data_IF_630296703250
#
_entry.id   IF_630296703250
#
_cell.length_a   1.000
_cell.length_b   1.000
_cell.length_c   1.000
_cell.angle_alpha   90.00
_cell.angle_beta   90.00
_cell.angle_gamma   90.00
#
_symmetry.space_group_name_H-M   'P 1'
#
loop_
_entity.id
_entity.type
_entity.pdbx_description
1 polymer ?
#
# COMPACT_ATOMS: atom_id res chain seq x y z
N UNK A 1 1.04 -3.24 3.41
CA UNK A 1 1.06 -1.91 2.57
C UNK A 1 1.55 -2.12 1.73
N UNK A 2 1.26 -1.44 0.01
CA UNK A 2 1.59 -2.25 -1.02
C UNK A 2 2.92 -0.85 -1.62
N UNK A 3 3.73 -1.04 -2.06
CA UNK A 3 4.93 -0.32 -2.61
C UNK A 3 4.08 0.60 -3.75
N UNK A 4 4.44 1.73 -3.75
CA UNK A 4 4.02 3.00 -4.29
C UNK A 4 4.39 2.56 -5.91
N UNK A 5 3.59 3.24 -7.17
CA UNK A 5 3.94 3.58 -8.27
C UNK A 5 4.75 4.58 -8.71
N UNK A 6 5.92 4.63 -8.51
CA UNK A 6 6.66 5.68 -8.71
C UNK A 6 6.73 6.22 -10.07
N UNK A 7 7.11 7.72 -9.97
CA UNK A 7 6.52 8.62 -11.49
C UNK A 7 7.75 8.04 -12.18
N UNK A 8 8.73 8.20 -11.73
CA UNK A 8 10.04 7.74 -12.94
C UNK A 8 9.61 6.39 -13.04
N UNK A 9 8.90 5.35 -12.70
CA UNK A 9 9.11 4.18 -13.12
C UNK A 9 8.01 4.16 -14.50
N UNK A 10 7.36 5.21 -14.74
CA UNK A 10 6.66 5.38 -16.16
C UNK A 10 7.14 5.47 -17.38
N UNK A 11 8.61 5.49 -17.40
CA UNK A 11 9.81 6.51 -17.82
C UNK A 11 10.64 5.38 -18.06
N UNK A 12 10.59 4.24 -17.49
CA UNK A 12 11.51 2.90 -17.50
C UNK A 12 10.80 2.18 -18.82
N UNK A 13 11.41 1.08 -19.04
CA UNK A 13 11.15 -0.42 -20.07
C UNK A 13 9.87 -1.07 -19.33
N UNK A 14 9.13 -1.19 -19.64
CA UNK A 14 7.87 -1.96 -18.67
C UNK A 14 8.40 -3.39 -19.35
N UNK A 15 8.61 -3.91 -18.53
CA UNK A 15 9.69 -5.41 -18.47
C UNK A 15 9.76 -5.63 -16.95
N UNK A 16 9.43 -7.29 -16.35
CA UNK A 16 10.11 -7.40 -14.77
C UNK A 16 11.27 -7.37 -14.41
N UNK A 17 11.98 -7.41 -15.63
CA UNK A 17 13.48 -7.98 -15.41
C UNK A 17 14.06 -6.29 -15.18
N UNK A 18 13.33 -5.34 -15.31
CA UNK A 18 13.80 -3.86 -15.28
C UNK A 18 13.65 -3.13 -14.09
N UNK A 19 14.44 -3.50 -13.12
CA UNK A 19 14.56 -2.60 -11.41
C UNK A 19 13.87 -1.45 -11.43
N UNK A 20 13.15 -1.41 -10.74
CA UNK A 20 12.18 0.04 -10.16
C UNK A 20 11.36 0.10 -11.08
N UNK A 21 10.75 -0.67 -12.72
CA UNK A 21 10.00 -0.04 -13.55
C UNK A 21 8.84 -0.53 -13.00
N UNK A 22 7.59 -0.04 -13.77
CA UNK A 22 6.12 -0.26 -13.43
C UNK A 22 5.84 -1.37 -13.33
N UNK A 23 6.26 -2.24 -14.48
CA UNK A 23 5.79 -3.44 -14.11
C UNK A 23 6.73 -4.44 -13.17
N UNK A 24 7.87 -4.65 -12.61
CA UNK A 24 8.39 -4.65 -11.42
C UNK A 24 7.99 -4.34 -10.15
N UNK A 25 7.14 -3.24 -10.40
CA UNK A 25 6.95 -2.77 -8.86
C UNK A 25 4.84 -3.52 -8.50
N UNK A 26 4.42 -3.65 -10.01
CA UNK A 26 3.15 -4.60 -10.14
C UNK A 26 3.34 -6.31 -9.84
N UNK A 27 4.48 -6.67 -9.95
CA UNK A 27 4.35 -7.57 -9.85
C UNK A 27 4.95 -7.83 -8.38
N UNK A 28 5.78 -7.14 -7.67
CA UNK A 28 6.08 -7.20 -6.13
C UNK A 28 4.93 -7.22 -5.68
N UNK A 29 3.96 -6.40 -5.99
CA UNK A 29 2.32 -5.83 -5.05
C UNK A 29 1.28 -7.23 -5.25
N UNK A 30 1.65 -7.41 -6.34
CA UNK A 30 1.12 -9.00 -6.72
C UNK A 30 0.95 -9.72 -6.37
N UNK A 31 2.43 -9.82 -5.83
CA UNK A 31 3.04 -11.63 -4.87
C UNK A 31 2.66 -10.77 -3.17
N UNK A 32 3.07 -9.88 -2.85
CA UNK A 32 2.52 -9.64 -1.72
C UNK A 32 1.12 -9.20 -1.15
N UNK A 33 0.31 -9.35 -2.80
CA UNK A 33 -1.06 -9.75 -2.40
C UNK A 33 -1.23 -11.30 -2.43
N UNK A 34 -0.85 -12.02 -2.83
CA UNK A 34 -1.00 -13.57 -2.80
C UNK A 34 -0.46 -13.73 -1.95
N UNK A 35 0.77 -13.56 -1.14
CA UNK A 35 1.26 -14.11 0.45
C UNK A 35 0.34 -13.69 1.46
N UNK A 36 -0.29 -12.39 1.22
CA UNK A 36 -1.39 -12.20 2.58
C UNK A 36 -2.74 -12.81 2.01
N UNK A 37 -3.05 -13.35 0.82
CA UNK A 37 -3.98 -14.11 0.59
C UNK A 37 -4.29 -15.59 1.33
N UNK A 38 -2.92 -16.15 0.60
CA UNK A 38 -2.51 -17.11 1.40
C UNK A 38 -2.71 -17.21 2.71
N UNK A 39 -2.32 -16.24 3.89
CA UNK A 39 -2.52 -16.32 4.75
C UNK A 39 -3.36 -15.90 5.70
N UNK A 40 -4.68 -15.53 4.66
CA UNK A 40 -6.23 -15.57 5.16
C UNK A 40 -6.68 -16.24 4.93
N UNK A 41 -6.25 -17.41 3.95
CA UNK A 41 -6.96 -19.30 3.56
C UNK A 41 -6.30 -19.83 4.75
N UNK A 42 -5.14 -19.85 5.36
CA UNK A 42 -4.46 -20.45 6.22
C UNK A 42 -5.09 -20.28 7.90
N UNK A 43 -6.31 -19.49 8.27
CA UNK A 43 -6.66 -18.84 8.98
C UNK A 43 -6.15 -17.69 9.69
N UNK A 44 -5.52 -16.51 9.11
CA UNK A 44 -4.88 -15.86 10.15
C UNK A 44 -5.73 -14.42 10.25
N UNK A 45 -6.32 -14.50 11.46
CA UNK A 45 -7.31 -13.51 11.52
C UNK A 45 -6.86 -12.13 12.10
N UNK A 46 -7.03 -10.72 12.39
CA UNK A 46 -6.78 -9.66 12.45
C UNK A 46 -5.44 -9.37 11.59
N UNK A 47 -5.49 -9.60 10.18
CA UNK A 47 -4.81 -9.59 9.02
C UNK A 47 -5.27 -8.29 8.14
N UNK A 48 -4.42 -7.52 7.81
CA UNK A 48 -5.48 -6.18 7.09
C UNK A 48 -4.71 -5.98 5.85
N UNK A 49 -5.13 -5.52 4.32
CA UNK A 49 -4.28 -5.01 3.59
C UNK A 49 -4.46 -3.84 3.17
N UNK A 50 -3.55 -2.93 2.47
CA UNK A 50 -4.26 -1.85 2.20
C UNK A 50 -2.64 -1.40 0.53
N UNK A 51 -3.98 -1.39 -0.76
CA UNK A 51 -3.33 -0.91 -1.70
C UNK A 51 -2.53 0.04 -1.75
N UNK A 52 -1.65 0.25 -2.85
CA UNK A 52 -1.09 1.78 -3.32
C UNK A 52 -1.82 3.05 -3.84
N UNK A 53 -3.24 2.47 -3.64
CA UNK A 53 -4.16 3.36 -4.51
C UNK A 53 -4.08 4.86 -3.87
N UNK A 54 -3.78 5.90 -4.01
CA UNK A 54 -3.93 7.24 -4.17
C UNK A 54 -2.78 7.51 -2.42
N UNK A 55 -1.80 6.82 -2.12
CA UNK A 55 -1.32 6.61 -0.62
C UNK A 55 -0.36 8.15 -0.74
N UNK A 56 0.15 8.20 -2.31
CA UNK A 56 1.17 9.87 -2.56
C UNK A 56 0.11 10.53 -3.20
N UNK A 57 -0.84 10.73 -2.94
CA UNK A 57 -1.92 11.84 -4.23
C UNK A 57 -1.62 11.15 -5.75
N UNK A 58 -2.22 12.01 -6.32
CA UNK A 58 -2.27 11.74 -7.76
C UNK A 58 -1.61 13.35 -8.55
N UNK A 59 -0.89 14.02 -8.16
CA UNK A 59 -0.38 15.50 -8.65
C UNK A 59 1.00 15.15 -9.04
N UNK A 60 1.40 13.98 -8.53
CA UNK A 60 2.72 13.70 -8.81
C UNK A 60 3.93 14.46 -8.01
N UNK A 61 3.68 15.12 -6.68
CA UNK A 61 4.39 16.04 -5.70
C UNK A 61 4.86 15.20 -4.62
N UNK A 62 4.59 14.20 -4.71
CA UNK A 62 4.87 13.23 -3.84
C UNK A 62 6.69 12.81 -3.20
N UNK A 63 7.24 13.45 -3.72
CA UNK A 63 8.86 12.71 -4.06
C UNK A 63 9.73 13.59 -4.23
N UNK A 64 11.04 13.71 -4.15
CA UNK A 64 11.85 13.88 -4.54
C UNK A 64 12.88 14.18 -5.96
N UNK A 65 13.21 12.90 -6.27
CA UNK A 65 13.46 12.54 -7.06
C UNK A 65 12.61 11.79 -8.22
N UNK A 66 11.44 11.33 -8.18
CA UNK A 66 10.81 10.31 -8.16
C UNK A 66 10.84 9.14 -7.77
N UNK A 67 11.62 8.50 -6.51
CA UNK A 67 11.02 7.47 -6.43
C UNK A 67 11.31 7.70 -4.61
N UNK A 68 12.08 8.81 -4.12
CA UNK A 68 12.00 8.92 -2.50
C UNK A 68 11.00 10.06 -2.31
N UNK A 69 10.07 9.40 -1.82
CA UNK A 69 9.29 9.96 -0.47
C UNK A 69 9.92 11.77 -0.23
N UNK A 70 9.48 12.71 -0.76
CA UNK A 70 9.33 14.46 0.50
C UNK A 70 8.47 14.06 1.45
N UNK A 71 8.97 15.14 2.03
CA UNK A 71 7.70 15.69 3.31
C UNK A 71 6.10 15.45 3.14
N UNK A 72 5.32 15.98 2.13
CA UNK A 72 4.34 15.76 1.56
C UNK A 72 3.73 14.29 1.48
N UNK A 73 4.77 13.66 0.92
CA UNK A 73 4.74 12.02 0.25
C UNK A 73 4.65 11.82 1.51
N UNK A 74 5.36 11.90 2.58
CA UNK A 74 5.71 11.04 4.05
C UNK A 74 4.30 11.45 4.66
N UNK A 75 3.74 12.55 4.41
CA UNK A 75 2.95 12.58 5.12
C UNK A 75 1.41 12.36 4.60
N UNK A 76 1.43 12.20 3.31
CA UNK A 76 -0.03 11.75 2.62
C UNK A 76 0.59 9.92 3.19
N UNK A 77 1.39 9.22 3.34
CA UNK A 77 1.02 7.72 3.31
C UNK A 77 0.85 7.73 4.84
N UNK A 78 1.46 8.43 5.39
CA UNK A 78 1.17 8.54 7.39
C UNK A 78 -0.43 8.82 7.35
N UNK A 79 -1.32 10.00 6.97
CA UNK A 79 -2.85 10.17 6.83
C UNK A 79 -3.46 8.73 6.54
N UNK A 80 -2.94 8.46 5.29
CA UNK A 80 -3.60 7.32 5.20
C UNK A 80 -3.94 5.28 6.19
N UNK A 81 -2.45 5.43 6.44
CA UNK A 81 -2.11 4.60 7.27
C UNK A 81 -3.04 4.76 8.69
N UNK A 82 -3.18 5.98 9.17
CA UNK A 82 -3.38 6.02 10.22
C UNK A 82 -4.89 6.16 10.36
N UNK A 83 -6.34 6.62 8.77
CA UNK A 83 -6.90 6.46 8.49
C UNK A 83 -7.65 4.70 8.64
N UNK A 84 -6.89 4.44 8.12
CA UNK A 84 -7.44 2.93 7.60
C UNK A 84 -7.00 2.06 9.17
N UNK A 85 -6.03 2.14 10.09
CA UNK A 85 -5.83 1.93 11.57
C UNK A 85 -6.63 2.40 12.50
N UNK A 86 -7.72 3.74 12.19
CA UNK A 86 -8.74 4.03 13.06
C UNK A 86 -9.95 2.73 12.70
N UNK A 87 -10.30 3.02 11.51
CA UNK A 87 -10.97 2.22 11.32
C UNK A 87 -11.45 0.81 11.56
N UNK A 88 -9.99 0.11 11.32
CA UNK A 88 -9.57 -1.30 12.13
C UNK A 88 -10.06 -1.45 13.32
N UNK A 89 -9.39 -0.62 14.33
CA UNK A 89 -9.98 0.01 15.85
C UNK A 89 -11.42 0.02 15.95
N UNK A 90 -12.18 0.80 15.39
CA UNK A 90 -13.28 0.92 15.50
C UNK A 90 -14.49 -0.26 15.11
N UNK A 91 -14.00 -1.09 13.98
CA UNK A 91 -14.69 -1.99 13.62
C UNK A 91 -14.38 -3.08 15.02
N UNK A 92 -13.50 -3.17 15.32
CA UNK A 92 -13.15 -4.29 16.53
C UNK A 92 -13.83 -4.06 17.99
N UNK A 93 -13.89 -2.71 18.14
CA UNK A 93 -14.52 -2.19 19.11
C UNK A 93 -16.10 -2.64 18.85
N UNK A 94 -16.51 -2.00 17.84
CA UNK A 94 -18.25 -3.28 17.44
C UNK A 94 -18.37 -4.57 17.59
N UNK A 95 -17.61 -5.06 17.32
CA UNK A 95 -17.40 -6.51 17.46
C UNK A 95 -17.36 -6.98 18.97
N UNK A 96 -16.84 -6.44 19.19
CA UNK A 96 -16.52 -6.75 21.46
C UNK A 96 -18.25 -6.23 21.87
N UNK A 97 -18.51 -5.21 21.23
CA UNK A 97 -20.12 -4.94 21.93
C UNK A 97 -21.24 -5.59 21.20
N UNK A 98 -21.29 -6.49 20.16
CA UNK A 98 -21.95 -6.33 19.97
C UNK A 98 -21.72 -8.56 19.84
N UNK A 99 -20.60 -8.63 20.85
CA UNK A 99 -20.94 -10.16 21.51
C UNK A 99 -20.95 -10.38 22.66
N UNK A 100 -21.29 -9.17 23.84
CA UNK A 100 -22.18 -9.23 24.86
C UNK A 100 -23.69 -8.66 24.48
#
# INVERSE_FOLDING_TARGET
>A
VEGVNFEHSYFQKTDKLTYGGLEYIREQNKELKNAFDKAKEAGIVDLYYLTNEGLIGYDHEGTIDGIHLNDLGMQRIANKIVQEIIKILELNKQKTTNNL
#
